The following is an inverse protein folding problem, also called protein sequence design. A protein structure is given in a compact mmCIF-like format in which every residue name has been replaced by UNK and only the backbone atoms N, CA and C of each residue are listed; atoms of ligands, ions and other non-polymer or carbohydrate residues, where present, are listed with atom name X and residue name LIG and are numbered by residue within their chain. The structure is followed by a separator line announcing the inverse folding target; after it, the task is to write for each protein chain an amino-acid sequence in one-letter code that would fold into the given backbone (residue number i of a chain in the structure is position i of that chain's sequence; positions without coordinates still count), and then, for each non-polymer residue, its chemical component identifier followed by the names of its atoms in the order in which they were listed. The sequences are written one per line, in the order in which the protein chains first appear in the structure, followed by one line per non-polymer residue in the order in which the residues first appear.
data_IF_395844566308
#
_entry.id   IF_395844566308
#
_cell.length_a   1.000
_cell.length_b   1.000
_cell.length_c   1.000
_cell.angle_alpha   90.00
_cell.angle_beta   90.00
_cell.angle_gamma   90.00
#
_symmetry.space_group_name_H-M   'P 1'
#
loop_
_entity.id
_entity.type
_entity.pdbx_description
1 polymer ?
#
# COMPACT_ATOMS: atom_id res chain seq x y z
N UNK A 1 10.88 19.90 -15.03
CA UNK A 1 10.66 18.64 -15.60
C UNK A 1 9.22 19.01 -16.27
N UNK A 2 10.06 18.61 -17.75
CA UNK A 2 9.14 19.05 -18.64
C UNK A 2 7.44 19.57 -18.68
N UNK A 3 6.69 18.75 -18.23
CA UNK A 3 5.30 18.50 -17.86
C UNK A 3 5.08 19.44 -16.54
N UNK A 4 5.96 20.10 -15.79
CA UNK A 4 5.34 21.35 -15.01
C UNK A 4 5.38 22.49 -15.90
N UNK A 5 6.50 22.90 -16.37
CA UNK A 5 6.46 23.65 -16.82
C UNK A 5 5.58 23.88 -18.16
N UNK A 6 5.09 22.65 -18.78
CA UNK A 6 3.83 22.80 -19.55
C UNK A 6 2.87 23.11 -18.91
N UNK A 7 2.52 22.49 -17.61
CA UNK A 7 1.61 22.78 -16.56
C UNK A 7 1.16 24.50 -16.42
N UNK A 8 2.64 25.03 -16.11
CA UNK A 8 2.71 26.11 -15.42
C UNK A 8 2.49 27.06 -16.95
N UNK A 9 2.40 27.08 -18.34
CA UNK A 9 2.29 27.54 -19.38
C UNK A 9 0.91 27.79 -19.82
N UNK A 10 0.51 26.70 -19.85
CA UNK A 10 -1.39 26.44 -19.59
C UNK A 10 -1.71 27.40 -18.70
N UNK A 11 -1.54 27.49 -17.68
CA UNK A 11 -1.55 28.16 -16.44
C UNK A 11 -1.89 29.77 -16.36
N UNK A 12 -0.71 30.18 -16.83
CA UNK A 12 -0.65 31.26 -17.35
C UNK A 12 -0.93 31.89 -18.39
N UNK A 13 -1.87 31.62 -19.59
CA UNK A 13 -2.15 31.60 -20.48
C UNK A 13 -3.63 32.33 -20.38
N UNK A 14 -4.12 33.72 -20.45
CA UNK A 14 -4.91 34.12 -20.04
C UNK A 14 -5.87 34.60 -21.49
N UNK A 15 -5.64 33.76 -22.54
CA UNK A 15 -6.37 33.82 -23.76
C UNK A 15 -7.02 32.58 -23.71
N UNK A 16 -6.58 31.23 -22.51
CA UNK A 16 -7.34 30.37 -22.19
C UNK A 16 -8.02 30.22 -21.67
N UNK A 17 -8.81 31.06 -21.04
CA UNK A 17 -9.48 30.91 -19.88
C UNK A 17 -10.70 30.04 -18.82
N UNK A 18 -10.65 29.14 -20.27
CA UNK A 18 -11.87 27.71 -19.72
C UNK A 18 -11.25 26.58 -19.12
N UNK A 19 -9.91 26.42 -18.64
CA UNK A 19 -9.19 25.88 -17.90
C UNK A 19 -9.03 25.93 -16.60
N UNK A 20 -9.27 24.48 -15.99
CA UNK A 20 -9.05 24.41 -14.70
C UNK A 20 -8.22 22.94 -14.31
N UNK A 21 -7.17 23.06 -13.08
CA UNK A 21 -6.38 22.45 -13.02
C UNK A 21 -6.59 21.99 -11.64
N UNK A 22 -6.77 20.85 -11.49
CA UNK A 22 -6.01 19.87 -10.53
C UNK A 22 -4.91 18.95 -10.37
N UNK A 23 -4.25 19.65 -8.96
CA UNK A 23 -3.20 19.08 -8.72
C UNK A 23 -3.30 18.52 -7.17
N UNK A 24 -2.98 17.03 -7.09
CA UNK A 24 -3.00 16.40 -6.18
C UNK A 24 -0.90 15.92 -5.71
N UNK A 25 -0.73 16.08 -4.77
CA UNK A 25 0.31 15.68 -4.03
C UNK A 25 0.71 15.12 -2.78
N UNK A 26 1.57 14.32 -2.37
CA UNK A 26 1.88 14.13 -0.94
C UNK A 26 2.82 15.33 -0.78
N UNK A 27 1.90 15.94 0.52
CA UNK A 27 3.09 17.36 1.02
C UNK A 27 4.65 16.26 1.93
N UNK A 28 4.19 15.16 2.51
CA UNK A 28 5.19 14.19 3.13
C UNK A 28 6.40 13.70 2.23
N UNK A 29 6.26 13.48 0.83
CA UNK A 29 7.13 13.20 -0.09
C UNK A 29 7.57 14.61 -1.13
N UNK A 30 7.24 15.54 -0.95
CA UNK A 30 7.57 16.75 -1.78
C UNK A 30 8.44 17.51 -0.35
N UNK A 31 9.88 17.85 -0.40
CA UNK A 31 10.58 18.38 0.43
C UNK A 31 10.77 19.68 0.02
N UNK A 32 10.96 21.31 0.61
CA UNK A 32 11.31 22.25 0.06
C UNK A 32 12.02 22.43 -1.40
N UNK A 33 13.04 21.78 -1.65
CA UNK A 33 13.77 21.51 -3.13
C UNK A 33 12.86 20.88 -3.95
N UNK A 34 11.70 20.30 -3.77
CA UNK A 34 11.16 19.60 -4.80
C UNK A 34 10.43 20.43 -5.70
N UNK A 35 10.46 19.86 -7.09
CA UNK A 35 9.77 21.06 -8.22
C UNK A 35 8.47 21.32 -8.36
N UNK A 36 7.46 20.45 -8.02
CA UNK A 36 6.23 21.04 -7.21
C UNK A 36 5.73 21.94 -5.90
N UNK A 37 7.29 21.89 -5.24
CA UNK A 37 7.36 23.08 -3.71
C UNK A 37 7.50 24.67 -4.64
N UNK A 38 8.86 24.17 -5.83
CA UNK A 38 8.99 25.67 -6.93
C UNK A 38 7.57 25.91 -7.52
N UNK A 39 7.20 25.20 -8.32
CA UNK A 39 5.94 25.39 -9.04
C UNK A 39 4.68 26.13 -8.22
N UNK A 40 4.34 25.65 -7.35
CA UNK A 40 3.60 26.16 -6.03
C UNK A 40 3.66 27.90 -5.54
N UNK A 41 4.64 27.55 -5.61
CA UNK A 41 5.69 29.22 -5.19
C UNK A 41 5.45 30.23 -6.37
N UNK A 42 5.93 29.78 -7.81
CA UNK A 42 5.61 30.42 -9.15
C UNK A 42 4.71 30.70 -9.10
N UNK A 43 3.43 29.88 -9.02
CA UNK A 43 2.22 30.10 -9.30
C UNK A 43 1.46 31.13 -8.07
N UNK A 44 1.87 31.25 -7.38
CA UNK A 44 1.28 32.18 -5.92
C UNK A 44 2.15 33.44 -6.52
N UNK A 45 3.37 33.64 -7.02
CA UNK A 45 3.97 34.67 -7.77
C UNK A 45 3.10 35.39 -8.71
N UNK A 46 2.79 34.56 -9.75
CA UNK A 46 2.55 35.02 -10.99
C UNK A 46 1.15 35.07 -10.92
N UNK A 47 -0.11 34.96 -9.91
CA UNK A 47 -1.09 35.36 -9.32
C UNK A 47 -1.43 36.27 -9.64
N UNK A 48 -0.79 37.25 -9.32
CA UNK A 48 -1.07 38.77 -9.35
C UNK A 48 -0.89 39.23 -10.78
N UNK A 49 0.22 38.89 -11.72
CA UNK A 49 0.56 39.22 -13.20
C UNK A 49 -0.45 38.70 -13.93
N UNK A 50 -1.13 37.63 -13.87
CA UNK A 50 -1.50 37.27 -15.07
C UNK A 50 -3.79 37.01 -14.58
N UNK A 51 -3.83 37.01 -12.91
CA UNK A 51 -5.28 37.29 -12.99
C UNK A 51 -5.91 36.04 -12.41
N UNK A 52 -5.31 34.55 -12.38
CA UNK A 52 -5.87 33.72 -12.24
C UNK A 52 -5.88 33.31 -10.48
N UNK A 53 -7.02 32.29 -10.42
CA UNK A 53 -7.29 31.90 -9.15
C UNK A 53 -6.37 30.45 -8.85
N UNK A 54 -5.79 30.71 -7.58
CA UNK A 54 -5.41 29.49 -6.82
C UNK A 54 -5.74 29.25 -5.71
N UNK A 55 -6.29 28.08 -5.34
CA UNK A 55 -6.95 27.55 -4.13
C UNK A 55 -6.12 26.26 -3.75
N UNK A 56 -5.37 26.51 -2.15
CA UNK A 56 -5.15 25.64 -1.83
C UNK A 56 -5.67 24.53 -0.97
N UNK A 57 -6.31 22.80 -1.12
CA UNK A 57 -6.90 22.63 -0.12
C UNK A 57 -5.93 21.06 0.84
N UNK A 58 -5.87 21.69 2.00
CA UNK A 58 -4.86 20.88 2.55
C UNK A 58 -5.73 19.57 3.64
N UNK A 59 -5.73 18.39 2.60
CA UNK A 59 -6.59 17.52 3.35
C UNK A 59 -5.55 16.92 4.36
N UNK A 60 -6.34 17.25 5.77
CA UNK A 60 -5.79 16.75 6.96
C UNK A 60 -5.97 15.43 7.66
N UNK A 61 -5.34 14.51 8.33
CA UNK A 61 -6.14 13.63 9.56
C UNK A 61 -7.31 13.89 10.00
N UNK A 62 -8.62 13.59 10.29
CA UNK A 62 -9.90 13.84 10.65
C UNK A 62 -9.46 13.97 12.43
N UNK A 63 -9.83 15.56 12.90
CA UNK A 63 -9.75 15.85 14.62
C UNK A 63 -10.29 14.50 15.15
N UNK A 64 -10.61 14.96 16.33
CA UNK A 64 -11.50 13.95 17.42
C UNK A 64 -12.71 13.83 17.04
N UNK A 65 -13.60 15.53 16.80
CA UNK A 65 -14.24 16.27 16.28
C UNK A 65 -14.85 15.28 15.15
N UNK A 66 -13.95 15.55 14.07
CA UNK A 66 -15.07 15.00 12.76
C UNK A 66 -14.72 13.37 13.01
N UNK A 67 -13.68 13.05 13.54
CA UNK A 67 -13.99 11.51 13.82
C UNK A 67 -15.19 10.88 14.12
N UNK A 68 -15.60 11.73 15.49
CA UNK A 68 -16.63 11.66 16.64
C UNK A 68 -17.92 11.89 15.22
N UNK A 69 -18.00 13.01 14.89
CA UNK A 69 -18.91 12.93 13.64
C UNK A 69 -18.94 12.10 12.45
N UNK A 70 -17.95 11.77 11.96
CA UNK A 70 -18.29 10.57 11.06
C UNK A 70 -18.63 9.45 11.68
N UNK A 71 -18.34 8.88 13.17
CA UNK A 71 -18.95 7.78 13.40
C UNK A 71 -20.53 8.03 14.30
N UNK A 72 -20.80 9.08 15.00
CA UNK A 72 -22.21 9.77 14.98
C UNK A 72 -22.84 9.25 13.66
N UNK A 73 -22.35 9.83 12.51
CA UNK A 73 -23.25 9.40 11.31
C UNK A 73 -23.47 8.22 10.77
N UNK A 74 -21.94 7.46 10.48
CA UNK A 74 -22.40 5.99 10.48
C UNK A 74 -23.11 5.40 11.13
N UNK A 75 -23.40 5.68 12.01
CA UNK A 75 -24.13 5.00 13.20
C UNK A 75 -26.26 5.49 13.60
N UNK A 76 -25.95 6.59 13.36
CA UNK A 76 -27.13 6.61 13.44
C UNK A 76 -27.67 7.65 14.62
N UNK A 77 -26.71 8.03 15.41
CA UNK A 77 -26.42 8.51 16.53
C UNK A 77 -26.70 10.34 16.31
N UNK A 78 -27.60 10.62 16.93
CA UNK A 78 -28.03 12.40 17.17
C UNK A 78 -27.14 12.83 18.18
N UNK A 79 -26.58 12.37 18.99
CA UNK A 79 -25.94 13.15 20.14
C UNK A 79 -24.41 12.38 19.62
N UNK A 80 -23.69 13.07 19.56
CA UNK A 80 -22.36 13.28 19.39
C UNK A 80 -21.54 12.79 21.24
N UNK A 81 -21.96 12.46 22.21
CA UNK A 81 -21.68 12.23 23.18
C UNK A 81 -21.37 10.95 23.36
N UNK A 82 -22.22 10.10 23.09
CA UNK A 82 -22.39 9.03 22.89
C UNK A 82 -21.49 8.16 22.13
N UNK A 83 -20.26 8.42 21.18
CA UNK A 83 -19.78 8.10 20.57
C UNK A 83 -18.33 8.36 20.45
N UNK A 84 -18.11 9.22 21.90
CA UNK A 84 -17.06 10.51 21.81
C UNK A 84 -15.72 9.19 22.16
N UNK A 85 -16.13 8.30 23.50
CA UNK A 85 -15.16 7.29 23.99
C UNK A 85 -14.53 6.16 22.82
N UNK A 86 -15.71 6.24 21.85
CA UNK A 86 -15.45 5.33 20.71
C UNK A 86 -14.38 5.73 19.44
N UNK A 87 -14.90 7.23 19.24
CA UNK A 87 -14.14 8.35 18.60
C UNK A 87 -12.77 8.37 18.97
N UNK A 88 -12.12 8.50 20.60
CA UNK A 88 -11.04 8.59 20.99
C UNK A 88 -10.39 7.45 20.50
N UNK A 89 -10.54 6.28 20.63
CA UNK A 89 -10.13 5.01 20.58
C UNK A 89 -9.57 4.82 19.27
N UNK A 90 -10.91 5.33 18.32
CA UNK A 90 -10.40 5.54 16.87
C UNK A 90 -9.45 6.02 16.25
N UNK A 91 -9.02 7.70 16.68
CA UNK A 91 -8.28 8.35 16.05
C UNK A 91 -6.79 8.23 16.58
N UNK A 92 -7.17 7.39 18.27
CA UNK A 92 -5.83 7.01 18.96
C UNK A 92 -5.13 5.49 17.97
N UNK A 93 -6.05 4.99 17.55
CA UNK A 93 -5.33 3.52 16.82
C UNK A 93 -5.02 3.96 14.97
N UNK A 94 -5.77 4.89 14.57
CA UNK A 94 -5.56 5.27 13.07
C UNK A 94 -4.66 6.83 12.87
N UNK A 95 -4.78 7.12 14.13
CA UNK A 95 -4.10 9.08 13.64
C UNK A 95 -4.83 9.83 12.95
N UNK A 96 -6.27 9.02 12.95
CA UNK A 96 -7.45 9.95 12.14
C UNK A 96 -7.18 9.81 10.89
N UNK A 97 -6.30 9.19 10.41
CA UNK A 97 -6.29 8.85 8.20
C UNK A 97 -7.68 7.70 8.70
N UNK A 98 -8.82 9.00 7.92
CA UNK A 98 -9.81 8.49 7.32
C UNK A 98 -9.69 6.58 6.72
N UNK A 99 -8.86 6.20 5.59
CA UNK A 99 -9.15 5.00 5.37
C UNK A 99 -8.56 4.14 6.28
N UNK A 100 -7.45 4.34 7.42
CA UNK A 100 -7.60 3.40 8.19
C UNK A 100 -8.43 3.47 9.45
N UNK A 101 -9.27 4.35 9.57
CA UNK A 101 -11.15 4.55 10.45
C UNK A 101 -11.75 3.50 9.93
N UNK A 102 -12.20 3.36 8.10
CA UNK A 102 -12.54 2.43 7.52
C UNK A 102 -12.54 1.03 8.20
N UNK A 103 -11.35 0.46 7.98
CA UNK A 103 -10.45 -0.60 7.95
C UNK A 103 -10.59 -1.09 9.58
N UNK A 104 -10.31 -0.52 10.54
CA UNK A 104 -10.42 -0.33 11.71
C UNK A 104 -12.25 -0.21 12.11
N UNK A 105 -12.75 -0.09 12.02
CA UNK A 105 -14.42 0.05 11.96
C UNK A 105 -14.78 -1.06 11.59
N UNK A 106 -14.10 -1.73 10.64
CA UNK A 106 -14.55 -3.49 9.67
C UNK A 106 -14.35 -4.39 10.81
N UNK A 107 -13.05 -3.92 11.35
CA UNK A 107 -11.95 -5.01 11.90
C UNK A 107 -13.07 -5.25 13.12
N UNK A 108 -13.40 -3.96 14.12
CA UNK A 108 -14.34 -3.72 15.26
C UNK A 108 -15.54 -4.72 15.40
N UNK A 109 -16.03 -4.60 13.89
CA UNK A 109 -17.40 -5.57 13.43
C UNK A 109 -17.24 -7.09 13.08
N UNK A 110 -16.06 -7.63 12.56
CA UNK A 110 -15.62 -8.84 12.06
C UNK A 110 -15.41 -9.36 13.42
N UNK A 111 -14.39 -8.66 14.25
CA UNK A 111 -13.71 -9.32 15.70
C UNK A 111 -15.65 -9.13 16.77
N UNK A 112 -16.66 -8.73 16.38
CA UNK A 112 -17.83 -8.83 17.07
C UNK A 112 -17.46 -7.70 18.11
N UNK A 113 -16.99 -6.53 18.08
CA UNK A 113 -16.76 -5.50 19.40
C UNK A 113 -17.47 -4.49 18.84
N UNK A 114 -18.21 -4.01 17.69
CA UNK A 114 -18.77 -3.39 17.37
C UNK A 114 -19.89 -4.25 16.73
N UNK A 115 -21.11 -3.89 16.89
CA UNK A 115 -22.12 -5.01 16.64
C UNK A 115 -23.63 -4.35 16.78
N UNK A 116 -24.39 -4.33 15.57
CA UNK A 116 -25.92 -3.67 15.51
C UNK A 116 -26.32 -4.74 16.47
N UNK A 117 -26.99 -4.31 17.17
CA UNK A 117 -28.44 -4.81 17.84
C UNK A 117 -29.65 -4.73 17.87
N UNK A 118 -30.02 -6.13 17.30
CA UNK A 118 -31.40 -6.25 16.48
C UNK A 118 -32.73 -6.02 17.03
N UNK A 119 -32.67 -5.84 18.40
CA UNK A 119 -33.26 -5.68 19.63
C UNK A 119 -33.26 -4.48 20.35
N UNK A 120 -32.47 -3.77 19.86
CA UNK A 120 -32.45 -1.93 20.46
C UNK A 120 -32.54 -1.17 19.35
N UNK A 121 -32.05 -1.65 17.69
CA UNK A 121 -31.96 -1.59 16.54
C UNK A 121 -30.44 0.06 16.65
N UNK A 122 -29.74 -0.53 17.75
CA UNK A 122 -28.91 0.52 17.91
C UNK A 122 -27.05 -0.18 18.09
N UNK A 123 -26.28 0.28 17.35
CA UNK A 123 -24.69 -0.17 17.49
C UNK A 123 -24.15 -0.37 19.00
N UNK A 124 -23.36 -1.30 19.34
CA UNK A 124 -23.19 -1.35 20.63
C UNK A 124 -21.83 -1.89 20.70
N UNK A 125 -20.98 -1.50 21.66
CA UNK A 125 -19.67 -1.75 22.03
C UNK A 125 -19.39 -2.29 23.23
N UNK A 126 -18.21 -2.39 23.61
CA UNK A 126 -17.99 -2.23 24.95
C UNK A 126 -16.34 -1.95 24.79
N UNK A 127 -16.37 -0.43 25.55
CA UNK A 127 -15.39 -0.09 25.45
C UNK A 127 -13.66 -0.16 26.32
N UNK A 128 -14.24 -0.93 27.51
CA UNK A 128 -13.01 -1.52 28.46
C UNK A 128 -12.60 -3.28 27.45
N UNK A 129 -13.22 -3.55 26.59
CA UNK A 129 -12.56 -5.22 25.96
C UNK A 129 -11.92 -3.78 24.42
N UNK A 130 -12.50 -3.14 24.18
CA UNK A 130 -11.56 -2.37 23.09
C UNK A 130 -10.26 -1.80 23.20
N UNK A 131 -10.13 -1.15 24.16
CA UNK A 131 -9.33 -0.64 25.25
C UNK A 131 -8.14 -1.82 25.33
N UNK A 132 -8.38 -3.00 26.16
CA UNK A 132 -7.61 -4.08 26.49
C UNK A 132 -6.90 -4.59 25.39
N UNK A 133 -8.07 -5.27 23.95
CA UNK A 133 -7.34 -5.75 22.82
C UNK A 133 -6.80 -4.98 22.02
N UNK A 134 -7.15 -3.87 22.20
CA UNK A 134 -5.82 -2.57 21.02
C UNK A 134 -4.89 -2.44 21.55
N UNK A 135 -4.17 -2.23 23.11
CA UNK A 135 -3.44 -1.69 23.77
C UNK A 135 -2.23 -1.52 22.74
N UNK A 136 -1.41 -2.21 22.10
CA UNK A 136 -0.56 -2.37 21.82
C UNK A 136 -0.24 -1.92 19.99
N UNK A 137 -1.06 -1.20 19.59
CA UNK A 137 -0.91 -0.84 18.16
C UNK A 137 -1.01 1.07 18.46
N UNK A 138 -0.22 1.98 18.55
CA UNK A 138 0.29 3.29 18.06
C UNK A 138 0.30 3.94 16.71
N UNK A 139 0.81 3.09 15.57
CA UNK A 139 1.00 3.38 14.34
C UNK A 139 0.49 2.88 13.20
N UNK A 140 -0.44 3.13 12.19
CA UNK A 140 -1.05 2.61 11.48
C UNK A 140 -0.67 1.02 10.95
N UNK A 141 1.06 1.17 10.64
CA UNK A 141 1.74 0.11 10.34
C UNK A 141 1.95 -1.18 11.00
N UNK A 142 1.71 -0.79 12.80
CA UNK A 142 2.07 -1.75 13.26
C UNK A 142 0.71 -2.61 13.92
N UNK A 143 -0.59 -1.81 13.61
CA UNK A 143 -2.27 -2.10 13.29
C UNK A 143 -2.08 -2.79 12.04
N UNK A 144 -1.67 -2.48 10.90
CA UNK A 144 -1.99 -3.53 9.61
C UNK A 144 -0.54 -4.28 9.63
N UNK A 145 -0.01 -4.46 10.63
CA UNK A 145 1.43 -6.05 10.80
C UNK A 145 0.24 -6.55 12.10
N UNK A 146 -0.53 -6.00 12.76
CA UNK A 146 -1.12 -7.16 13.44
C UNK A 146 -1.95 -7.63 12.70
N UNK A 147 -2.96 -6.95 11.71
CA UNK A 147 -3.89 -7.82 10.81
C UNK A 147 -3.04 -8.81 9.91
N UNK A 148 -2.35 -8.52 9.33
CA UNK A 148 -1.23 -9.30 8.64
C UNK A 148 -0.53 -10.92 9.44
N UNK A 149 -0.90 -10.69 10.76
CA UNK A 149 0.06 -11.80 11.30
C UNK A 149 -1.48 -12.50 11.82
N UNK A 150 -2.55 -12.17 11.60
CA UNK A 150 -3.77 -13.04 12.23
C UNK A 150 -4.07 -13.79 11.01
N UNK A 151 -3.62 -13.57 9.52
CA UNK A 151 -3.79 -14.54 8.39
C UNK A 151 -3.45 -15.87 8.83
N UNK A 152 -3.43 -16.97 8.01
CA UNK A 152 -2.99 -18.08 7.96
C UNK A 152 -1.12 -17.43 7.06
N UNK A 153 -0.04 -18.70 7.63
CA UNK A 153 1.23 -18.16 7.49
C UNK A 153 1.56 -18.12 6.49
N UNK A 154 1.23 -19.31 5.34
CA UNK A 154 1.29 -18.79 3.95
C UNK A 154 0.85 -17.64 3.42
N UNK A 155 -0.16 -16.91 3.59
CA UNK A 155 -0.44 -16.24 2.77
C UNK A 155 0.36 -14.62 3.33
N UNK A 156 0.59 -14.66 4.75
CA UNK A 156 1.77 -13.72 5.41
C UNK A 156 2.72 -14.06 4.58
N UNK A 157 3.30 -14.98 4.10
CA UNK A 157 4.72 -15.45 3.41
C UNK A 157 4.18 -14.64 1.99
N UNK A 158 3.12 -15.02 0.87
CA UNK A 158 3.23 -14.59 -0.24
C UNK A 158 2.84 -13.02 -0.05
N UNK A 159 2.57 -12.34 0.81
CA UNK A 159 1.90 -10.88 0.98
C UNK A 159 3.20 -10.11 1.17
N UNK A 160 4.32 -11.17 2.27
CA UNK A 160 5.43 -10.41 1.95
C UNK A 160 6.55 -10.55 0.88
N UNK A 161 6.60 -11.36 0.07
CA UNK A 161 7.00 -11.55 -1.36
C UNK A 161 6.35 -10.89 -2.28
N UNK A 162 5.03 -10.37 -2.35
CA UNK A 162 4.55 -9.62 -2.86
C UNK A 162 5.03 -7.97 -2.52
N UNK A 163 5.21 -7.14 -1.53
CA UNK A 163 5.49 -6.43 -1.04
C UNK A 163 6.80 -5.77 -1.60
N UNK A 164 7.30 -6.85 -1.89
CA UNK A 164 8.57 -6.22 -2.73
C UNK A 164 8.60 -6.67 -4.36
N UNK A 165 7.21 -7.14 -4.91
CA UNK A 165 7.58 -7.12 -6.16
C UNK A 165 6.75 -5.88 -7.14
N UNK A 166 6.94 -4.91 -5.90
CA UNK A 166 5.36 -3.40 -6.60
C UNK A 166 4.42 -3.57 -6.61
N UNK A 167 3.68 -2.21 -6.99
CA UNK A 167 2.71 -1.59 -6.23
C UNK A 167 1.37 -2.62 -7.28
N UNK A 168 1.73 -3.34 -8.10
CA UNK A 168 0.70 -3.89 -8.60
C UNK A 168 1.12 -5.14 -8.57
N UNK A 169 0.26 -6.01 -8.81
CA UNK A 169 -0.07 -7.88 -8.22
C UNK A 169 -0.82 -8.64 -9.06
N UNK A 170 0.26 -9.50 -9.85
CA UNK A 170 -0.47 -10.12 -10.43
C UNK A 170 -0.39 -11.83 -9.92
N UNK A 171 -1.36 -12.19 -9.50
CA UNK A 171 -1.25 -13.32 -8.73
C UNK A 171 -0.39 -14.47 -9.18
N UNK A 172 -0.85 -14.77 -10.34
CA UNK A 172 0.27 -16.02 -11.43
C UNK A 172 0.96 -16.03 -11.24
N UNK A 173 2.20 -14.65 -11.33
CA UNK A 173 3.29 -14.31 -11.25
C UNK A 173 3.89 -14.37 -10.16
N UNK A 174 3.05 -14.02 -8.89
CA UNK A 174 3.68 -14.28 -7.49
C UNK A 174 3.41 -16.09 -7.13
N UNK A 175 2.09 -16.46 -7.32
CA UNK A 175 2.49 -17.80 -6.96
C UNK A 175 3.70 -19.35 -8.00
N UNK A 176 4.63 -18.14 -8.96
CA UNK A 176 5.04 -18.75 -9.71
C UNK A 176 6.06 -18.55 -8.64
N UNK A 177 6.47 -17.25 -8.54
CA UNK A 177 7.49 -16.81 -7.55
C UNK A 177 7.73 -17.43 -6.23
N UNK A 178 6.33 -17.56 -5.28
CA UNK A 178 6.42 -18.70 -4.09
C UNK A 178 6.78 -19.93 -4.47
N UNK A 179 6.43 -20.18 -5.42
CA UNK A 179 6.73 -21.71 -5.69
C UNK A 179 7.87 -22.19 -5.39
N UNK A 180 8.88 -21.60 -6.36
CA UNK A 180 10.24 -21.09 -6.39
C UNK A 180 10.56 -21.13 -5.16
N UNK A 181 10.90 -19.79 -4.00
CA UNK A 181 11.14 -19.61 -3.14
C UNK A 181 10.66 -20.44 -1.74
N UNK A 182 9.81 -20.99 -1.96
CA UNK A 182 9.10 -21.74 -0.71
C UNK A 182 9.44 -23.20 -0.72
N UNK A 183 10.20 -23.50 -2.02
CA UNK A 183 10.77 -24.90 -2.37
C UNK A 183 12.39 -24.80 -1.38
N UNK A 184 13.09 -23.59 -1.78
CA UNK A 184 14.46 -23.16 -1.31
C UNK A 184 14.81 -23.31 0.18
N UNK A 185 13.35 -23.50 1.44
CA UNK A 185 13.44 -23.19 2.74
C UNK A 185 13.95 -22.01 3.37
N UNK A 186 14.77 -21.26 2.75
CA UNK A 186 15.38 -20.10 3.04
C UNK A 186 14.67 -19.11 4.20
N UNK A 187 13.07 -18.51 3.68
CA UNK A 187 12.75 -17.98 4.84
C UNK A 187 11.79 -18.49 5.73
N UNK A 188 13.10 -18.07 7.03
CA UNK A 188 12.44 -18.61 8.35
C UNK A 188 11.74 -16.87 8.28
N UNK A 189 10.23 -16.62 8.26
CA UNK A 189 9.83 -15.55 8.57
C UNK A 189 9.12 -15.81 10.27
N UNK A 190 9.65 -14.93 11.50
CA UNK A 190 9.55 -15.05 12.75
C UNK A 190 8.45 -15.72 13.19
N UNK A 191 8.30 -16.97 12.81
CA UNK A 191 6.94 -17.98 13.55
C UNK A 191 7.34 -17.76 15.27
N UNK A 192 6.70 -16.68 15.86
CA UNK A 192 5.84 -16.94 17.26
C UNK A 192 4.91 -17.95 16.85
N UNK A 193 4.62 -18.72 17.44
CA UNK A 193 3.45 -19.84 17.76
C UNK A 193 2.59 -19.06 18.59
N UNK A 194 1.56 -18.29 18.43
CA UNK A 194 0.52 -18.45 19.27
C UNK A 194 -0.29 -19.52 18.56
N UNK A 195 0.02 -20.18 19.84
CA UNK A 195 -1.33 -20.97 20.27
C UNK A 195 -2.46 -20.74 19.56
N UNK A 196 -3.24 -21.62 18.50
CA UNK A 196 -4.13 -22.53 19.07
C UNK A 196 -6.10 -21.60 19.23
N UNK A 197 -5.72 -20.86 19.15
CA UNK A 197 -7.34 -19.41 19.22
C UNK A 197 -6.94 -18.95 17.89
N UNK A 198 -6.93 -18.90 16.50
CA UNK A 198 -7.61 -18.21 15.94
C UNK A 198 -8.74 -19.45 15.17
N UNK A 199 -10.42 -18.31 15.72
CA UNK A 199 -11.48 -17.77 15.37
C UNK A 199 -11.77 -19.11 13.81
N UNK A 200 -10.88 -19.94 13.38
CA UNK A 200 -11.75 -20.56 11.93
C UNK A 200 -13.16 -20.10 11.61
N UNK A 201 -13.89 -19.44 12.66
CA UNK A 201 -15.33 -19.34 12.29
C UNK A 201 -14.74 -17.58 11.78
N UNK A 202 -13.85 -17.01 11.90
CA UNK A 202 -13.60 -15.77 11.10
C UNK A 202 -13.71 -16.01 9.34
N UNK A 203 -13.85 -16.86 9.25
CA UNK A 203 -13.48 -17.03 7.50
C UNK A 203 -14.45 -17.73 7.07
N UNK A 204 -15.87 -17.13 6.94
CA UNK A 204 -17.01 -17.53 6.41
C UNK A 204 -17.45 -19.17 6.69
N UNK A 205 -19.34 -19.11 6.46
CA UNK A 205 -19.34 -20.13 6.90
C UNK A 205 -19.50 -21.57 5.56
N UNK A 206 -19.72 -22.66 6.16
CA UNK A 206 -19.63 -23.62 5.39
C UNK A 206 -19.77 -23.94 3.87
N UNK A 207 -19.69 -22.70 2.90
CA UNK A 207 -20.16 -22.24 1.63
C UNK A 207 -18.73 -21.89 0.55
N UNK A 208 -17.89 -21.33 1.44
CA UNK A 208 -16.79 -20.93 0.95
C UNK A 208 -15.24 -21.36 0.44
N UNK A 209 -15.19 -22.46 1.65
CA UNK A 209 -14.14 -23.90 1.56
C UNK A 209 -13.91 -24.62 -0.35
N UNK A 210 -14.49 -23.86 -0.90
CA UNK A 210 -14.11 -24.89 -2.16
C UNK A 210 -13.11 -25.10 -3.25
N UNK A 211 -12.10 -24.21 -2.88
CA UNK A 211 -11.00 -23.75 -3.35
C UNK A 211 -9.88 -23.67 -1.81
N UNK A 212 -9.10 -25.06 -1.50
CA UNK A 212 -7.82 -24.26 -1.13
C UNK A 212 -6.83 -23.97 -1.21
N UNK A 213 -6.42 -23.03 -2.66
CA UNK A 213 -5.61 -22.67 -3.12
C UNK A 213 -5.84 -20.95 -3.62
N UNK A 214 -6.91 -20.80 -3.54
CA UNK A 214 -7.07 -18.72 -3.64
C UNK A 214 -7.19 -18.18 -2.39
N UNK A 215 -5.77 -17.66 -1.93
CA UNK A 215 -5.18 -16.79 -0.97
C UNK A 215 -5.83 -15.99 -1.31
N UNK A 216 -6.14 -14.89 -2.91
CA UNK A 216 -6.54 -13.62 -3.29
C UNK A 216 -8.11 -13.26 -2.51
N UNK A 217 -9.01 -13.84 -2.89
CA UNK A 217 -10.19 -13.13 -2.52
C UNK A 217 -10.33 -13.10 -0.91
N UNK A 218 -9.43 -13.87 0.13
CA UNK A 218 -9.78 -13.60 1.30
C UNK A 218 -8.53 -12.41 1.85
N UNK A 219 -7.59 -11.82 1.02
CA UNK A 219 -6.64 -10.92 1.08
C UNK A 219 -7.22 -9.50 0.42
N UNK A 220 -8.42 -9.82 -0.67
CA UNK A 220 -9.12 -8.56 -1.37
C UNK A 220 -10.66 -7.87 -0.23
N UNK A 221 -10.79 -9.14 0.74
CA UNK A 221 -12.13 -8.98 1.77
C UNK A 221 -11.42 -8.09 2.98
N UNK A 222 -10.32 -8.44 2.93
CA UNK A 222 -9.47 -8.21 4.54
C UNK A 222 -9.14 -6.44 4.18
N UNK A 223 -9.39 -5.82 2.86
CA UNK A 223 -8.80 -4.77 2.21
C UNK A 223 -7.86 -4.46 2.27
N UNK A 224 -6.71 -5.17 2.10
CA UNK A 224 -5.29 -5.47 1.53
C UNK A 224 -4.71 -5.06 0.64
N UNK A 225 -5.98 -5.43 -0.40
CA UNK A 225 -5.59 -5.00 -2.00
C UNK A 225 -7.11 -5.60 -2.43
N UNK A 226 -6.67 -4.04 -3.64
CA UNK A 226 -7.95 -3.97 -4.38
C UNK A 226 -7.54 -4.71 -6.18
N UNK A 227 -8.93 -5.01 -6.47
CA UNK A 227 -8.88 -5.84 -7.68
C UNK A 227 -8.80 -4.38 -8.98
N UNK A 228 -8.40 -5.01 -9.88
CA UNK A 228 -7.73 -3.53 -11.47
C UNK A 228 -8.32 -4.97 -12.48
N UNK A 229 -9.01 -4.50 -13.15
CA UNK A 229 -9.97 -5.41 -14.22
C UNK A 229 -10.64 -5.93 -14.29
N UNK A 230 -11.29 -6.49 -15.02
CA UNK A 230 -12.58 -8.29 -14.82
C UNK A 230 -11.79 -9.32 -15.15
N UNK A 231 -11.90 -10.28 -14.35
CA UNK A 231 -11.70 -11.62 -15.18
C UNK A 231 -11.19 -11.84 -16.47
N UNK A 232 -10.42 -13.28 -16.87
CA UNK A 232 -9.65 -13.72 -16.11
C UNK A 232 -7.72 -13.12 -16.01
N UNK A 233 -8.10 -11.65 -16.32
CA UNK A 233 -7.14 -10.86 -16.13
C UNK A 233 -6.38 -9.86 -14.87
N UNK A 234 -7.45 -10.03 -14.16
CA UNK A 234 -7.48 -9.27 -12.84
C UNK A 234 -5.79 -9.07 -11.85
N UNK A 235 -5.29 -8.11 -12.30
CA UNK A 235 -4.57 -7.46 -11.66
C UNK A 235 -4.80 -7.25 -10.26
N UNK A 236 -4.20 -6.73 -9.55
CA UNK A 236 -4.32 -6.18 -7.83
C UNK A 236 -3.04 -5.49 -7.88
N UNK A 237 -3.79 -4.35 -6.93
CA UNK A 237 -2.96 -3.94 -6.50
C UNK A 237 -2.93 -3.72 -4.45
N UNK A 238 -2.13 -3.16 -4.03
CA UNK A 238 -2.18 -2.65 -2.79
C UNK A 238 -3.06 -1.21 -2.47
N UNK A 239 -4.29 -1.67 -1.90
CA UNK A 239 -5.05 -0.74 -1.16
C UNK A 239 -4.34 0.95 -0.89
N UNK A 240 -3.59 0.49 -0.32
CA UNK A 240 -2.22 1.25 0.75
C UNK A 240 -1.00 1.99 0.48
N UNK A 241 -0.19 2.22 0.63
CA UNK A 241 1.36 2.31 0.79
C UNK A 241 1.80 1.62 1.95
N UNK A 242 0.85 1.96 2.91
CA UNK A 242 1.37 1.28 3.91
C UNK A 242 0.88 0.38 4.21
N UNK A 243 0.04 -0.32 3.83
CA UNK A 243 -0.45 -1.81 3.67
C UNK A 243 0.90 -2.56 3.28
N UNK A 244 1.62 -2.16 1.97
CA UNK A 244 2.86 -2.60 1.73
C UNK A 244 3.80 -2.91 2.70
N UNK A 245 3.81 -1.20 3.22
CA UNK A 245 4.57 -1.46 4.06
C UNK A 245 5.22 -2.46 5.53
N UNK A 246 3.66 -2.53 5.88
CA UNK A 246 3.49 -3.46 7.00
C UNK A 246 3.75 -4.96 6.71
N UNK A 247 3.34 -5.37 5.18
CA UNK A 247 3.70 -6.44 4.68
C UNK A 247 5.51 -6.70 4.72
N UNK A 248 6.02 -5.59 3.96
CA UNK A 248 7.75 -5.45 3.88
C UNK A 248 7.76 -5.51 5.93
N UNK A 249 7.36 -5.62 6.35
CA UNK A 249 8.00 -5.47 7.79
C UNK A 249 7.64 -6.47 8.63
N UNK A 250 7.43 -7.76 7.93
CA UNK A 250 7.01 -9.18 8.28
C UNK A 250 8.33 -9.76 8.02
N UNK A 251 9.36 -9.47 7.23
CA UNK A 251 10.55 -9.92 7.17
C UNK A 251 11.85 -9.36 7.83
N UNK A 252 12.52 -9.89 8.90
CA UNK A 252 13.41 -9.52 9.57
C UNK A 252 14.63 -8.27 8.06
N UNK A 253 14.82 -7.46 8.69
CA UNK A 253 15.67 -6.71 8.33
C UNK A 253 17.53 -7.11 7.50
N UNK A 254 18.16 -7.86 8.23
CA UNK A 254 18.74 -8.93 7.99
C UNK A 254 18.33 -10.22 6.58
N UNK A 255 17.70 -10.43 6.08
CA UNK A 255 17.08 -11.31 5.76
C UNK A 255 16.17 -10.69 4.57
N UNK A 256 16.27 -9.31 4.44
CA UNK A 256 15.37 -8.92 2.98
C UNK A 256 16.21 -8.70 1.68
N UNK A 257 17.96 -8.19 2.14
CA UNK A 257 18.96 -8.56 0.76
C UNK A 257 19.00 -9.81 0.45
N UNK A 258 18.57 -11.20 1.15
CA UNK A 258 18.59 -12.50 0.61
C UNK A 258 17.39 -12.80 -0.44
N UNK A 259 16.43 -12.05 0.52
CA UNK A 259 14.67 -12.67 0.17
C UNK A 259 14.93 -11.53 -1.33
N UNK A 260 15.35 -10.77 -1.61
CA UNK A 260 14.91 -9.81 -3.02
C UNK A 260 15.75 -10.69 -3.25
N UNK A 261 16.83 -11.10 -3.53
CA UNK A 261 17.85 -12.07 -4.19
C UNK A 261 17.22 -13.09 -4.76
N UNK A 262 16.23 -13.91 -4.13
CA UNK A 262 15.53 -14.57 -4.65
C UNK A 262 14.56 -14.88 -5.51
N UNK A 263 13.71 -13.90 -5.19
CA UNK A 263 12.80 -13.09 -5.80
C UNK A 263 13.05 -12.77 -7.27
N UNK A 264 13.92 -11.58 -7.09
CA UNK A 264 14.73 -11.45 -8.36
C UNK A 264 15.33 -12.10 -9.42
N UNK A 265 15.99 -13.14 -8.69
CA UNK A 265 15.98 -14.53 -9.62
C UNK A 265 15.01 -15.70 -10.36
N UNK A 266 13.78 -15.45 -9.48
CA UNK A 266 12.47 -16.19 -9.58
C UNK A 266 12.23 -15.53 -10.60
N UNK A 267 11.84 -14.13 -10.91
CA UNK A 267 11.34 -13.46 -11.74
C UNK A 267 12.11 -13.72 -12.92
N UNK A 268 13.24 -13.42 -13.17
CA UNK A 268 14.53 -13.62 -14.24
C UNK A 268 14.52 -15.00 -15.32
N UNK A 269 13.91 -16.24 -14.59
CA UNK A 269 14.30 -17.62 -14.71
C UNK A 269 12.11 -17.76 -15.31
N UNK A 270 11.51 -16.96 -14.83
CA UNK A 270 10.25 -17.42 -15.40
C UNK A 270 9.15 -16.24 -16.08
N UNK A 271 9.99 -15.02 -16.20
CA UNK A 271 9.50 -14.15 -17.16
C UNK A 271 9.56 -14.07 -18.50
N UNK A 272 8.27 -14.10 -19.40
CA UNK A 272 8.62 -13.99 -20.64
C UNK A 272 9.46 -12.49 -20.98
N UNK A 273 9.69 -12.55 -22.36
CA UNK A 273 10.48 -11.36 -22.56
C UNK A 273 9.26 -10.08 -22.69
N UNK A 274 7.74 -10.32 -22.93
CA UNK A 274 6.64 -9.29 -22.95
C UNK A 274 6.74 -9.08 -21.57
N UNK A 275 6.93 -9.59 -20.14
CA UNK A 275 6.53 -9.15 -19.32
C UNK A 275 7.90 -8.78 -18.27
N UNK A 276 9.10 -9.34 -18.83
CA UNK A 276 10.32 -8.54 -18.55
C UNK A 276 10.12 -7.04 -19.03
N UNK A 277 9.75 -6.91 -19.84
CA UNK A 277 9.42 -5.52 -20.24
C UNK A 277 8.89 -4.37 -19.51
N UNK A 278 7.79 -5.34 -18.82
CA UNK A 278 7.03 -4.93 -17.71
C UNK A 278 7.08 -4.82 -16.44
N UNK A 279 7.94 -5.28 -16.16
CA UNK A 279 8.68 -5.88 -14.93
C UNK A 279 10.28 -5.74 -14.50
N UNK A 280 10.81 -4.80 -15.49
CA UNK A 280 12.06 -4.33 -15.77
C UNK A 280 12.46 -3.78 -14.55
N UNK A 281 11.44 -3.09 -14.17
CA UNK A 281 12.21 -2.14 -12.89
C UNK A 281 11.76 -2.62 -11.67
N UNK A 282 11.10 -3.40 -11.36
CA UNK A 282 10.73 -4.35 -10.15
C UNK A 282 12.24 -5.03 -10.09
N UNK A 283 12.25 -5.80 -11.30
CA UNK A 283 13.45 -6.71 -11.14
C UNK A 283 14.90 -6.39 -11.31
N UNK A 284 15.38 -5.03 -11.66
CA UNK A 284 16.13 -4.48 -11.69
C UNK A 284 17.08 -3.73 -10.12
N UNK A 285 15.78 -3.41 -9.81
CA UNK A 285 15.68 -3.01 -8.46
C UNK A 285 15.86 -3.64 -7.42
N UNK A 286 15.29 -4.99 -7.06
CA UNK A 286 15.35 -6.50 -6.61
C UNK A 286 16.92 -6.76 -6.35
N UNK A 287 17.30 -6.93 -7.60
CA UNK A 287 18.67 -7.45 -8.04
C UNK A 287 20.22 -6.02 -7.04
N UNK A 288 19.55 -5.19 -7.60
CA UNK A 288 20.59 -4.17 -7.48
C UNK A 288 20.84 -3.81 -5.93
N UNK A 289 19.77 -4.17 -5.14
CA UNK A 289 19.48 -4.40 -3.93
C UNK A 289 19.37 -5.64 -2.80
N UNK A 290 19.64 -6.58 -3.64
CA UNK A 290 20.07 -7.79 -3.65
C UNK A 290 21.52 -8.31 -3.28
N UNK A 291 21.91 -9.33 -3.05
CA UNK A 291 22.84 -10.30 -2.51
C UNK A 291 23.72 -11.16 -3.81
N UNK A 292 23.68 -10.66 -5.02
CA UNK A 292 23.81 -10.91 -6.47
C UNK A 292 25.27 -12.16 -6.15
N UNK A 293 25.58 -13.07 -6.28
CA UNK A 293 26.96 -13.34 -6.29
C UNK A 293 27.95 -12.70 -7.68
N UNK A 294 28.59 -11.95 -7.48
CA UNK A 294 29.93 -11.42 -8.42
C UNK A 294 30.73 -12.46 -9.14
N UNK A 295 30.01 -12.56 -9.94
CA UNK A 295 30.77 -13.56 -11.34
C UNK A 295 30.47 -13.11 -12.57
N UNK A 296 31.39 -12.77 -13.27
CA UNK A 296 31.57 -12.15 -14.84
C UNK A 296 30.12 -12.25 -15.03
N UNK A 297 29.15 -13.65 -15.36
CA UNK A 297 28.33 -13.75 -15.95
C UNK A 297 27.37 -13.22 -15.40
N UNK A 298 26.98 -13.46 -14.20
CA UNK A 298 25.85 -11.90 -13.14
C UNK A 298 26.15 -10.86 -13.47
N UNK A 299 26.96 -10.46 -13.19
CA UNK A 299 27.45 -9.13 -13.49
C UNK A 299 27.14 -8.64 -14.93
N UNK A 300 27.54 -9.13 -15.86
CA UNK A 300 27.35 -8.81 -17.33
C UNK A 300 25.77 -9.05 -17.77
N UNK A 301 25.26 -10.08 -16.86
CA UNK A 301 23.85 -10.48 -16.85
C UNK A 301 22.58 -8.81 -16.35
N UNK A 302 23.07 -8.29 -15.22
CA UNK A 302 22.40 -7.31 -14.11
C UNK A 302 22.99 -6.23 -15.44
N UNK A 303 24.57 -6.08 -15.70
CA UNK A 303 24.43 -4.98 -16.25
C UNK A 303 23.76 -4.61 -17.77
N UNK A 304 23.24 -5.85 -18.19
CA UNK A 304 22.73 -5.52 -19.76
C UNK A 304 20.78 -5.10 -19.12
N UNK A 305 20.41 -5.72 -17.46
CA UNK A 305 18.71 -5.53 -17.43
C UNK A 305 18.87 -4.27 -16.84
N UNK A 306 19.98 -3.27 -16.35
CA UNK A 306 20.22 -1.90 -16.11
C UNK A 306 20.43 -1.22 -17.03
N UNK A 307 20.64 -1.46 -18.07
CA UNK A 307 20.87 -0.82 -19.78
C UNK A 307 19.29 -0.89 -19.96
N UNK A 308 18.47 -2.22 -20.61
CA UNK A 308 17.68 -2.24 -20.69
C UNK A 308 16.28 -0.94 -19.64
N UNK A 309 16.68 -1.30 -18.46
CA UNK A 309 15.81 -0.23 -17.45
C UNK A 309 15.83 1.17 -17.84
N UNK A 310 17.11 1.48 -17.83
CA UNK A 310 17.51 2.73 -18.42
C UNK A 310 17.57 3.44 -19.45
N UNK A 311 17.59 2.60 -20.83
CA UNK A 311 16.69 2.84 -22.09
C UNK A 311 15.54 3.64 -22.12
N UNK A 312 14.63 2.33 -21.28
CA UNK A 312 13.02 2.53 -21.09
C UNK A 312 12.63 3.78 -19.92
N UNK A 313 13.38 4.04 -18.92
CA UNK A 313 13.26 5.00 -17.96
C UNK A 313 13.24 6.40 -18.69
N UNK A 314 14.87 6.42 -19.75
CA UNK A 314 14.53 7.45 -20.78
C UNK A 314 13.51 7.65 -21.62
N UNK A 315 12.79 6.87 -22.20
CA UNK A 315 11.69 7.29 -22.61
C UNK A 315 10.31 7.11 -22.40
N UNK A 316 10.56 7.22 -20.93
CA UNK A 316 9.85 7.91 -19.48
C UNK A 316 9.89 9.27 -19.52
N UNK A 317 10.49 10.08 -19.73
CA UNK A 317 11.83 11.29 -19.31
C UNK A 317 12.29 10.82 -17.88
N UNK A 318 12.14 9.93 -17.27
CA UNK A 318 12.58 9.62 -15.71
C UNK A 318 13.85 9.77 -15.75
N UNK A 319 14.82 10.78 -16.19
CA UNK A 319 16.35 10.77 -16.05
C UNK A 319 16.94 10.55 -14.63
N UNK A 320 16.68 11.16 -14.32
CA UNK A 320 17.31 10.39 -12.50
C UNK A 320 17.27 9.23 -12.43
N UNK A 321 16.13 8.18 -12.66
CA UNK A 321 15.57 7.18 -12.40
C UNK A 321 17.00 6.19 -13.91
N UNK A 322 16.85 7.06 -15.18
CA UNK A 322 17.67 6.43 -15.67
C UNK A 322 19.24 6.70 -15.60
N UNK A 323 19.67 7.35 -15.10
CA UNK A 323 20.99 7.71 -14.50
C UNK A 323 21.76 6.83 -13.67
N UNK A 324 20.20 6.73 -12.65
CA UNK A 324 20.61 5.56 -11.42
C UNK A 324 21.13 4.43 -11.72
N UNK A 325 20.19 3.66 -13.19
CA UNK A 325 20.12 2.17 -13.78
C UNK A 325 21.42 2.71 -14.44
N UNK A 326 21.70 3.60 -15.64
CA UNK A 326 23.33 3.47 -16.14
C UNK A 326 24.67 3.09 -15.06
N UNK A 327 24.60 3.69 -13.86
CA UNK A 327 25.66 3.75 -12.85
C UNK A 327 26.03 2.28 -12.45
N UNK A 328 25.14 1.54 -12.54
CA UNK A 328 25.22 0.34 -11.77
C UNK A 328 25.28 -1.24 -12.72
#
# INVERSE_FOLDING_TARGET
APTLEVIQSLITDVENGNLLFFCLYRSEEVDDDHLVTTLCQELRIKKKEYGFGVTEICISEFTLEETNEFLSQLMGFDDNEVTMELADVCKKRTLGNAFFLVIFLRQLCVAKMLKFNDGSYRWEWKIRKLIAQTRATTNVVGFMKTLLRALPNDIQQRLSVASYMGKELEPKILDTVWSCISSNQSIKLDVRERESHTNLSRFGGPGYLRNEDSWVPIVEQEGFIERLGEEPESRYKWVHDKVQEAAMSLVPEASVPGLKTEIGQALLANLTSEQLDSHIFVLVNLMNEGIVPINSDSALKLAELNMVAATKAVGFCAFESAKKYANK
#
